data_IF_130988523082
#
_entry.id   IF_130988523082
#
_cell.length_a   1.000
_cell.length_b   1.000
_cell.length_c   1.000
_cell.angle_alpha   90.00
_cell.angle_beta   90.00
_cell.angle_gamma   90.00
#
_symmetry.space_group_name_H-M   'P 1'
#
loop_
_entity.id
_entity.type
_entity.pdbx_description
1 polymer ?
#
# COMPACT_ATOMS: atom_id res chain seq x y z
N UNK A 1 -46.85 -62.89 9.85
CA UNK A 1 -46.49 -61.43 10.21
C UNK A 1 -45.47 -60.99 10.98
N UNK A 2 -45.10 -60.04 9.94
CA UNK A 2 -43.50 -59.43 10.67
C UNK A 2 -44.12 -59.00 11.98
N UNK A 3 -43.42 -59.21 13.21
CA UNK A 3 -43.91 -59.57 14.75
C UNK A 3 -43.61 -57.70 14.94
N UNK A 4 -43.24 -56.55 13.66
CA UNK A 4 -43.13 -55.82 14.35
C UNK A 4 -43.76 -54.91 13.96
N UNK A 5 -45.11 -54.68 13.40
CA UNK A 5 -46.32 -53.94 13.21
C UNK A 5 -46.99 -53.90 14.04
N UNK A 6 -47.53 -52.65 14.90
CA UNK A 6 -48.15 -52.69 15.88
C UNK A 6 -49.56 -52.77 15.78
N UNK A 7 -50.15 -53.63 16.73
CA UNK A 7 -51.27 -54.41 16.41
C UNK A 7 -52.76 -53.50 16.46
N UNK A 8 -52.33 -51.94 16.75
CA UNK A 8 -53.44 -50.98 16.89
C UNK A 8 -53.15 -49.77 16.57
N UNK A 9 -53.72 -48.89 15.57
CA UNK A 9 -53.65 -47.77 15.16
C UNK A 9 -53.08 -46.44 15.74
N UNK A 10 -53.60 -46.70 17.19
CA UNK A 10 -52.95 -46.01 18.48
C UNK A 10 -52.09 -46.00 18.37
N UNK A 11 -51.20 -47.21 18.42
CA UNK A 11 -49.46 -47.86 18.69
C UNK A 11 -48.64 -47.71 17.46
N UNK A 12 -49.47 -47.51 16.27
CA UNK A 12 -48.69 -47.30 14.67
C UNK A 12 -48.67 -45.62 15.37
N UNK A 13 -49.82 -44.62 15.28
CA UNK A 13 -49.61 -43.22 16.01
C UNK A 13 -49.17 -42.68 16.71
N UNK A 14 -48.48 -43.45 18.23
CA UNK A 14 -47.31 -42.82 18.92
C UNK A 14 -46.14 -43.37 18.48
N UNK A 15 -45.97 -45.09 17.86
CA UNK A 15 -44.45 -44.67 17.37
C UNK A 15 -43.94 -44.00 16.23
N UNK A 16 -45.06 -43.29 15.46
CA UNK A 16 -44.43 -42.30 14.15
C UNK A 16 -44.28 -40.94 15.13
N UNK A 17 -45.49 -40.46 16.15
CA UNK A 17 -44.89 -39.28 16.82
C UNK A 17 -43.38 -39.46 17.85
N UNK A 18 -43.45 -40.42 18.34
CA UNK A 18 -41.98 -40.72 18.76
C UNK A 18 -40.58 -40.34 17.67
N UNK A 19 -40.64 -41.14 16.62
CA UNK A 19 -40.12 -40.91 15.72
C UNK A 19 -40.10 -39.13 15.01
N UNK A 20 -41.36 -38.72 14.77
CA UNK A 20 -40.65 -37.38 14.52
C UNK A 20 -40.42 -35.98 15.30
N UNK A 21 -40.58 -36.60 17.07
CA UNK A 21 -40.14 -35.77 18.09
C UNK A 21 -38.45 -35.86 18.56
N UNK A 22 -38.14 -37.40 17.99
CA UNK A 22 -36.99 -37.42 17.75
C UNK A 22 -35.93 -36.99 16.59
N UNK A 23 -36.67 -36.97 15.36
CA UNK A 23 -36.15 -36.38 14.11
C UNK A 23 -36.07 -34.88 14.81
N UNK A 24 -37.29 -33.98 15.28
CA UNK A 24 -37.27 -32.60 15.76
C UNK A 24 -36.16 -32.03 16.39
N UNK A 25 -35.60 -33.04 17.68
CA UNK A 25 -34.67 -32.95 18.69
C UNK A 25 -32.94 -33.02 17.75
N UNK A 26 -33.22 -34.27 16.91
CA UNK A 26 -31.54 -34.67 16.07
C UNK A 26 -31.67 -32.59 15.16
N UNK A 27 -32.69 -32.79 14.50
CA UNK A 27 -32.48 -31.45 13.92
C UNK A 27 -32.06 -29.95 14.30
N UNK A 28 -32.97 -29.69 15.83
CA UNK A 28 -32.87 -28.64 16.40
C UNK A 28 -30.93 -28.94 17.08
N UNK A 29 -30.57 -30.01 17.70
CA UNK A 29 -29.17 -30.16 18.08
C UNK A 29 -28.50 -30.38 17.02
N UNK A 30 -28.83 -30.67 15.53
CA UNK A 30 -27.39 -30.31 14.52
C UNK A 30 -27.38 -28.56 13.86
N UNK A 31 -28.45 -28.26 14.23
CA UNK A 31 -28.40 -26.60 14.21
C UNK A 31 -27.94 -26.04 14.80
N UNK A 32 -28.02 -26.20 16.38
CA UNK A 32 -27.21 -25.76 17.33
C UNK A 32 -25.97 -25.54 17.13
N UNK A 33 -25.57 -27.05 16.52
CA UNK A 33 -23.93 -27.00 16.59
C UNK A 33 -23.52 -26.10 15.22
N UNK A 34 -24.39 -26.32 13.91
CA UNK A 34 -24.10 -25.66 13.29
C UNK A 34 -23.45 -23.77 13.48
N UNK A 35 -25.05 -23.43 14.38
CA UNK A 35 -24.74 -22.10 15.11
C UNK A 35 -23.47 -21.58 15.78
N UNK A 36 -23.44 -22.84 16.35
CA UNK A 36 -21.85 -22.27 17.52
C UNK A 36 -20.50 -22.51 16.80
N UNK A 37 -20.52 -23.11 15.72
CA UNK A 37 -19.47 -23.78 14.75
C UNK A 37 -19.22 -22.07 13.99
N UNK A 38 -20.17 -22.01 13.15
CA UNK A 38 -20.39 -20.52 12.61
C UNK A 38 -19.79 -19.27 13.60
N UNK A 39 -20.47 -19.16 14.22
CA UNK A 39 -20.22 -17.92 15.43
C UNK A 39 -18.51 -18.30 16.15
N UNK A 40 -17.97 -19.41 16.38
CA UNK A 40 -16.72 -19.94 16.50
C UNK A 40 -16.14 -19.16 15.06
N UNK A 41 -16.19 -19.80 13.81
CA UNK A 41 -15.28 -19.10 13.24
C UNK A 41 -15.40 -17.53 12.60
N UNK A 42 -16.29 -17.00 12.68
CA UNK A 42 -17.08 -15.57 12.94
C UNK A 42 -16.05 -14.51 13.43
N UNK A 43 -16.32 -14.89 14.71
CA UNK A 43 -15.55 -14.47 16.21
C UNK A 43 -13.93 -14.66 15.71
N UNK A 44 -13.41 -15.60 14.92
CA UNK A 44 -11.81 -15.44 14.80
C UNK A 44 -11.33 -14.40 13.72
N UNK A 45 -12.34 -14.48 12.87
CA UNK A 45 -12.60 -13.59 11.33
C UNK A 45 -12.37 -12.37 11.63
N UNK A 46 -13.05 -11.65 13.20
CA UNK A 46 -13.25 -10.76 13.77
C UNK A 46 -11.74 -10.27 14.56
N UNK A 47 -11.47 -11.37 15.03
CA UNK A 47 -10.06 -11.36 16.08
C UNK A 47 -8.80 -10.85 15.00
N UNK A 48 -8.95 -11.21 13.39
CA UNK A 48 -8.00 -11.24 12.57
C UNK A 48 -7.91 -10.16 11.64
N UNK A 49 -9.32 -9.57 11.36
CA UNK A 49 -9.73 -8.12 10.70
C UNK A 49 -8.52 -7.06 11.11
N UNK A 50 -8.30 -6.50 12.07
CA UNK A 50 -7.62 -5.33 11.94
C UNK A 50 -5.94 -5.46 11.63
N UNK A 51 -5.90 -6.88 11.53
CA UNK A 51 -4.22 -7.41 11.32
C UNK A 51 -4.69 -7.30 9.67
N UNK A 52 -5.96 -7.60 8.79
CA UNK A 52 -5.98 -7.56 7.53
C UNK A 52 -5.77 -5.63 6.80
N UNK A 53 -6.70 -5.52 7.93
CA UNK A 53 -6.65 -3.60 7.57
C UNK A 53 -5.42 -3.17 7.22
N UNK A 54 -4.39 -3.76 8.48
CA UNK A 54 -3.57 -3.16 8.74
C UNK A 54 -2.27 -3.18 7.65
N UNK A 55 -2.66 -4.90 7.30
CA UNK A 55 -1.57 -5.01 6.24
C UNK A 55 -1.66 -4.51 4.78
N UNK A 56 -2.83 -4.54 4.17
CA UNK A 56 -3.50 -3.76 3.48
C UNK A 56 -2.67 -1.90 3.30
N UNK A 57 -3.20 -1.13 4.00
CA UNK A 57 -2.87 0.12 4.20
C UNK A 57 -1.07 -0.56 4.03
N UNK A 58 0.15 -1.08 5.10
CA UNK A 58 0.93 -1.19 4.85
C UNK A 58 1.76 -1.50 3.60
N UNK A 59 0.71 -2.16 2.32
CA UNK A 59 0.75 -2.30 1.54
C UNK A 59 1.02 -1.69 0.28
N UNK A 60 -0.40 -0.17 0.44
CA UNK A 60 -0.38 0.73 0.30
C UNK A 60 0.75 1.91 0.01
N UNK A 61 0.84 1.88 1.43
CA UNK A 61 2.16 2.86 1.50
C UNK A 61 3.50 1.90 1.25
N UNK A 62 3.89 1.17 1.07
CA UNK A 62 5.17 0.42 0.33
C UNK A 62 4.97 0.58 -1.39
N UNK A 63 3.90 0.67 -1.91
CA UNK A 63 3.75 1.24 -3.18
C UNK A 63 4.14 2.91 -3.59
N UNK A 64 3.31 3.12 -2.75
CA UNK A 64 3.67 4.45 -2.95
C UNK A 64 5.29 5.37 -2.35
N UNK A 65 6.07 4.53 -1.65
CA UNK A 65 7.43 4.73 -1.40
C UNK A 65 7.97 4.30 -2.01
N UNK A 66 8.04 3.38 -2.79
CA UNK A 66 8.69 2.51 -4.25
C UNK A 66 8.65 3.50 -5.41
N UNK A 67 7.46 4.09 -5.57
CA UNK A 67 7.05 5.13 -6.59
C UNK A 67 7.96 6.31 -6.13
N UNK A 68 8.11 6.94 -5.25
CA UNK A 68 8.49 8.36 -5.04
C UNK A 68 10.01 7.89 -5.14
N UNK A 69 11.26 6.73 -4.06
CA UNK A 69 12.08 6.35 -4.50
C UNK A 69 12.86 6.76 -6.08
N UNK A 70 11.92 5.50 -6.59
CA UNK A 70 12.21 5.11 -8.28
C UNK A 70 12.19 7.07 -9.07
N UNK A 71 11.26 7.47 -8.60
CA UNK A 71 11.25 9.22 -9.00
C UNK A 71 12.14 9.61 -9.18
N UNK A 72 12.57 9.49 -7.66
CA UNK A 72 13.38 10.69 -6.88
C UNK A 72 14.82 10.25 -8.04
N UNK A 73 15.22 8.95 -8.01
CA UNK A 73 16.29 8.05 -8.08
C UNK A 73 16.77 8.62 -9.68
N UNK A 74 15.70 8.66 -10.11
CA UNK A 74 15.58 9.01 -11.31
C UNK A 74 15.93 10.59 -11.96
N UNK A 75 15.63 11.34 -11.21
CA UNK A 75 15.62 12.56 -10.83
C UNK A 75 17.58 13.11 -10.73
N UNK A 76 17.65 12.34 -9.30
CA UNK A 76 18.96 12.27 -8.69
C UNK A 76 20.41 12.04 -9.91
N UNK A 77 19.73 10.70 -10.90
CA UNK A 77 20.88 10.19 -11.99
C UNK A 77 20.94 11.13 -13.21
N UNK A 78 19.61 11.78 -13.38
CA UNK A 78 19.89 12.57 -14.85
C UNK A 78 20.90 14.03 -14.31
N UNK A 79 20.70 14.30 -13.04
CA UNK A 79 21.28 15.50 -11.87
C UNK A 79 23.02 14.90 -12.05
N UNK A 80 23.16 14.19 -11.10
CA UNK A 80 24.92 13.32 -11.16
C UNK A 80 25.57 13.40 -12.59
N UNK A 81 24.79 12.91 -13.42
CA UNK A 81 25.00 12.93 -14.77
C UNK A 81 25.92 14.10 -15.94
N UNK A 82 24.87 15.28 -15.29
CA UNK A 82 25.21 16.43 -15.63
C UNK A 82 26.02 17.43 -14.48
N UNK A 83 26.15 17.27 -13.41
CA UNK A 83 27.82 17.17 -12.50
C UNK A 83 28.75 16.56 -12.91
N UNK A 84 29.04 15.12 -13.26
CA UNK A 84 30.16 14.71 -14.06
C UNK A 84 30.72 15.88 -15.00
N UNK A 85 29.82 15.98 -16.01
CA UNK A 85 30.31 17.25 -17.04
C UNK A 85 30.66 18.05 -16.63
N UNK A 86 30.11 18.91 -15.80
CA UNK A 86 30.71 19.90 -14.99
C UNK A 86 32.37 19.93 -14.28
N UNK A 87 32.07 18.89 -13.77
CA UNK A 87 33.09 18.56 -12.83
C UNK A 87 34.52 18.26 -13.75
N UNK A 88 34.33 17.53 -15.12
CA UNK A 88 35.36 17.29 -16.37
C UNK A 88 35.43 18.74 -16.94
N UNK A 89 34.73 19.72 -16.97
CA UNK A 89 34.84 21.20 -17.99
C UNK A 89 35.63 22.22 -16.46
N UNK A 90 35.53 22.01 -15.38
CA UNK A 90 36.09 22.38 -14.57
C UNK A 90 37.64 22.44 -14.36
N UNK A 91 37.76 20.74 -14.31
CA UNK A 91 39.26 20.59 -14.71
C UNK A 91 39.86 20.97 -15.36
N UNK A 92 39.28 21.12 -16.80
CA UNK A 92 39.84 21.80 -17.72
C UNK A 92 40.28 22.89 -17.67
N UNK A 93 39.26 23.94 -17.41
CA UNK A 93 39.47 25.40 -17.07
C UNK A 93 40.33 25.34 -15.97
N UNK A 94 40.82 24.62 -15.17
CA UNK A 94 41.56 24.29 -14.49
C UNK A 94 43.16 24.70 -14.79
N UNK A 95 43.39 23.11 -15.49
CA UNK A 95 44.26 22.96 -16.01
C UNK A 95 45.00 24.31 -17.26
N UNK A 96 43.86 25.33 -17.55
CA UNK A 96 43.89 25.86 -18.81
C UNK A 96 45.01 27.14 -17.57
N UNK A 97 44.86 27.15 -16.43
CA UNK A 97 45.61 28.48 -15.19
C UNK A 97 47.01 27.98 -15.50
N UNK A 98 47.58 28.72 -16.14
CA UNK A 98 48.87 28.60 -16.68
C UNK A 98 49.82 29.99 -15.83
N UNK A 99 51.09 30.53 -15.62
CA UNK A 99 51.92 31.80 -15.05
C UNK A 99 51.78 32.45 -16.14
N UNK A 100 51.43 32.27 -17.75
CA UNK A 100 51.79 32.82 -18.40
C UNK A 100 50.98 33.63 -18.92
N UNK A 101 49.62 33.53 -18.17
CA UNK A 101 48.27 33.84 -18.38
C UNK A 101 48.48 35.52 -18.15
N UNK A 102 49.28 35.90 -16.62
CA UNK A 102 49.79 37.17 -16.22
C UNK A 102 50.25 37.78 -16.85
N UNK A 103 50.45 37.20 -17.91
CA UNK A 103 51.82 38.71 -18.86
C UNK A 103 50.42 39.87 -20.05
N UNK A 104 50.39 40.86 -19.76
CA UNK A 104 49.72 42.03 -20.64
C UNK A 104 49.30 41.36 -22.10
N UNK A 105 50.38 40.47 -22.84
CA UNK A 105 49.78 40.05 -23.93
C UNK A 105 48.93 39.09 -23.88
N UNK A 106 48.49 38.45 -22.74
CA UNK A 106 47.70 36.71 -23.06
C UNK A 106 46.38 37.74 -21.85
N UNK A 107 46.24 39.26 -21.97
CA UNK A 107 44.93 39.15 -21.39
C UNK A 107 43.39 38.88 -21.67
N UNK A 108 43.60 38.79 -23.25
CA UNK A 108 42.26 38.40 -24.02
C UNK A 108 42.07 37.02 -23.33
N UNK A 109 43.12 36.18 -23.48
CA UNK A 109 42.80 34.69 -23.28
C UNK A 109 42.18 34.68 -21.58
N UNK A 110 42.67 35.43 -20.61
CA UNK A 110 42.67 35.03 -19.45
C UNK A 110 41.22 35.76 -19.08
N UNK A 111 40.99 36.69 -20.06
CA UNK A 111 39.46 37.17 -20.39
C UNK A 111 38.59 36.36 -20.50
N UNK A 112 38.76 35.54 -21.56
CA UNK A 112 37.86 34.36 -22.47
C UNK A 112 37.55 33.18 -21.43
N UNK A 113 38.44 33.06 -20.75
CA UNK A 113 38.49 31.99 -19.51
C UNK A 113 37.70 31.85 -18.29
N UNK A 114 38.13 33.59 -17.70
CA UNK A 114 37.18 33.81 -16.74
C UNK A 114 35.75 34.04 -17.21
N UNK A 115 35.11 34.33 -18.52
CA UNK A 115 34.33 34.49 -19.23
C UNK A 115 33.45 32.87 -18.70
N UNK A 116 34.30 31.92 -19.34
CA UNK A 116 33.64 30.25 -19.50
C UNK A 116 33.71 30.32 -18.38
N UNK A 117 34.37 30.34 -17.01
CA UNK A 117 34.25 29.68 -15.64
C UNK A 117 32.71 30.38 -15.01
N UNK A 118 32.89 31.94 -15.49
CA UNK A 118 31.48 32.34 -15.13
C UNK A 118 30.37 31.58 -15.28
N UNK A 119 29.87 31.65 -16.75
CA UNK A 119 29.49 31.22 -17.61
C UNK A 119 29.02 29.16 -16.54
N UNK A 120 29.96 28.23 -16.86
CA UNK A 120 30.07 26.96 -16.19
C UNK A 120 29.17 27.30 -14.09
N UNK A 121 29.50 28.07 -13.72
CA UNK A 121 29.21 28.15 -12.86
C UNK A 121 27.48 28.85 -12.60
N UNK A 122 27.20 29.72 -13.62
CA UNK A 122 26.24 30.08 -13.65
C UNK A 122 25.17 28.95 -13.67
N UNK A 123 25.61 28.28 -15.50
CA UNK A 123 24.78 26.89 -15.40
C UNK A 123 24.52 25.57 -14.47
N UNK A 124 25.32 25.42 -13.79
CA UNK A 124 26.08 24.86 -12.74
C UNK A 124 24.54 25.37 -11.18
N UNK A 125 24.52 26.05 -11.20
CA UNK A 125 23.60 27.19 -9.72
C UNK A 125 22.44 26.83 -10.23
N UNK A 126 22.34 27.25 -11.71
CA UNK A 126 20.82 26.99 -12.63
C UNK A 126 20.49 26.09 -12.22
N UNK A 127 21.04 24.79 -12.89
CA UNK A 127 20.33 23.52 -12.52
C UNK A 127 20.12 23.24 -11.31
N UNK A 128 21.25 23.48 -10.14
CA UNK A 128 20.82 23.04 -8.59
C UNK A 128 19.54 23.19 -8.58
N UNK A 129 19.09 24.57 -8.77
CA UNK A 129 17.81 25.08 -8.24
C UNK A 129 16.86 24.32 -9.02
N UNK A 130 16.76 24.14 -10.51
CA UNK A 130 15.94 22.97 -11.00
C UNK A 130 15.88 21.68 -10.49
N UNK A 131 16.77 21.39 -10.16
CA UNK A 131 16.81 20.29 -9.64
C UNK A 131 16.06 20.15 -8.20
N UNK A 132 16.53 21.26 -7.53
CA UNK A 132 15.27 21.22 -6.37
C UNK A 132 14.18 21.17 -6.14
N UNK A 133 13.79 22.24 -7.34
CA UNK A 133 12.45 22.31 -7.91
C UNK A 133 11.87 21.01 -8.16
N UNK A 134 12.37 20.14 -9.18
CA UNK A 134 11.83 19.06 -9.43
C UNK A 134 11.99 18.04 -8.23
N UNK A 135 12.51 17.95 -7.18
CA UNK A 135 12.61 17.17 -5.89
C UNK A 135 11.42 17.22 -5.13
N UNK A 136 10.82 19.37 -5.36
CA UNK A 136 9.84 19.23 -4.14
C UNK A 136 8.93 18.90 -5.07
N UNK A 137 8.31 19.20 -6.25
CA UNK A 137 7.58 18.36 -7.31
C UNK A 137 7.23 17.46 -7.63
N UNK A 138 7.99 16.38 -7.65
CA UNK A 138 7.91 14.98 -7.06
C UNK A 138 7.40 14.56 -6.03
N UNK A 139 8.05 15.00 -4.94
CA UNK A 139 7.54 14.45 -3.43
C UNK A 139 6.38 14.89 -3.72
N UNK A 140 5.94 16.47 -3.97
CA UNK A 140 4.18 17.28 -3.38
C UNK A 140 3.79 16.01 -4.46
N UNK A 141 3.41 16.01 -5.64
CA UNK A 141 2.65 14.85 -6.27
C UNK A 141 2.53 13.58 -6.00
N UNK A 142 3.95 13.16 -5.03
CA UNK A 142 3.46 11.73 -4.75
C UNK A 142 2.90 11.82 -3.37
N UNK A 143 3.10 12.59 -2.65
CA UNK A 143 2.57 12.64 -1.43
C UNK A 143 0.96 13.05 -2.06
N UNK A 144 -0.04 13.88 -2.41
CA UNK A 144 -0.59 13.85 -3.33
C UNK A 144 -1.32 13.18 -3.32
N UNK A 145 -1.08 12.19 -4.33
CA UNK A 145 -1.47 10.55 -4.63
C UNK A 145 -1.34 9.80 -3.77
N UNK A 146 -0.25 10.02 -2.87
CA UNK A 146 -0.75 8.68 -1.38
C UNK A 146 -1.61 9.11 -0.63
N UNK A 147 -1.99 10.78 -0.56
CA UNK A 147 -3.32 11.06 0.60
C UNK A 147 -4.51 10.73 -0.39
N UNK A 148 -4.48 10.37 -1.89
CA UNK A 148 -5.75 10.56 -2.70
C UNK A 148 -5.93 8.87 -2.47
N UNK A 149 -4.88 8.52 -2.53
CA UNK A 149 -5.12 7.27 -2.93
C UNK A 149 -5.85 6.35 -0.98
N UNK A 150 -4.83 6.83 -0.21
CA UNK A 150 -4.94 6.79 1.19
C UNK A 150 -6.83 7.06 1.34
N UNK A 151 -7.26 8.05 1.15
CA UNK A 151 -8.62 8.59 1.33
C UNK A 151 -9.87 7.60 0.99
N UNK A 152 -9.23 7.02 -0.56
CA UNK A 152 -10.34 5.92 -1.34
C UNK A 152 -10.43 4.67 -0.66
N UNK A 153 -9.32 4.27 -0.35
CA UNK A 153 -9.08 3.02 0.29
C UNK A 153 -9.82 2.87 1.42
N UNK A 154 -9.22 3.94 2.33
CA UNK A 154 -10.20 3.97 3.66
C UNK A 154 -11.51 4.11 3.44
N UNK A 155 -12.10 4.78 2.62
CA UNK A 155 -13.01 4.84 2.07
C UNK A 155 -13.86 3.54 1.61
N UNK A 156 -13.16 3.06 0.94
CA UNK A 156 -13.60 1.41 -0.14
C UNK A 156 -13.71 0.38 1.86
N UNK A 157 -12.83 0.04 2.44
CA UNK A 157 -12.05 -0.53 3.51
C UNK A 157 -13.06 -0.17 4.62
N UNK A 158 -13.80 0.88 5.18
CA UNK A 158 -14.56 1.29 5.70
C UNK A 158 -16.55 0.38 5.31
N UNK A 159 -16.32 0.81 4.41
CA UNK A 159 -17.81 0.04 3.19
C UNK A 159 -17.73 -1.35 3.43
N UNK A 160 -16.37 -1.97 3.17
CA UNK A 160 -16.57 -3.26 3.14
C UNK A 160 -16.76 -3.76 4.84
N UNK A 161 -16.15 -3.50 5.41
CA UNK A 161 -16.02 -3.74 7.41
C UNK A 161 -17.46 -3.21 7.66
N UNK A 162 -18.61 -2.18 7.40
CA UNK A 162 -20.15 -1.89 7.91
C UNK A 162 -20.83 -3.01 6.92
N UNK A 163 -20.41 -3.68 5.55
CA UNK A 163 -21.10 -4.76 5.08
C UNK A 163 -20.74 -5.94 5.25
N UNK A 164 -20.35 -6.13 6.76
CA UNK A 164 -19.28 -7.75 7.28
C UNK A 164 -20.66 -7.31 8.15
N UNK A 165 -20.55 -9.08 8.56
CA UNK A 165 -21.38 -9.71 9.52
C UNK A 165 -20.93 -10.04 10.80
N UNK A 166 -21.08 -9.77 11.81
CA UNK A 166 -20.64 -9.80 13.39
C UNK A 166 -21.32 -11.18 13.80
N UNK A 167 -20.52 -11.47 15.19
CA UNK A 167 -20.90 -12.34 16.21
C UNK A 167 -22.17 -11.89 16.60
N UNK A 168 -22.69 -10.82 16.78
CA UNK A 168 -23.97 -10.29 17.11
C UNK A 168 -25.05 -9.61 16.13
N UNK A 169 -24.89 -10.00 14.85
CA UNK A 169 -25.91 -10.45 13.62
C UNK A 169 -26.29 -12.14 13.76
N UNK A 170 -25.52 -13.07 14.02
CA UNK A 170 -25.67 -14.43 14.43
C UNK A 170 -26.82 -14.50 15.68
N UNK A 171 -28.04 -15.26 15.17
CA UNK A 171 -28.42 -16.20 16.65
C UNK A 171 -27.41 -17.03 17.39
N UNK A 172 -28.59 -16.54 18.78
CA UNK A 172 -27.56 -17.76 19.59
C UNK A 172 -28.39 -19.25 19.61
N UNK A 173 -27.48 -20.49 19.98
CA UNK A 173 -28.24 -21.65 20.23
C UNK A 173 -29.02 -21.36 21.30
N UNK A 174 -30.26 -22.15 20.59
CA UNK A 174 -31.19 -22.23 21.40
C UNK A 174 -31.28 -23.42 22.74
N UNK A 175 -31.82 -23.14 23.84
CA UNK A 175 -31.40 -24.12 25.02
C UNK A 175 -32.12 -25.22 24.78
#
# INVERSE_FOLDING_TARGET
IPEDLPETFEHCAERLSQKLLSYQSQTDDYYNSCLIEFRDQLKLFEEELPYVSQLAVDSLLKEHEQKLSCSTDQIRHLFNKQLEVWESVKAVHTNQLRPSLGHPDNLLQLETLCQKEIKRQKDQADAIHLNTQMMQACAAECAQNFVSALAAFTEKLLLELDESITIDDVQLASK
#
